data_IF_755262337770
#
_entry.id   IF_755262337770
#
_cell.length_a   1.000
_cell.length_b   1.000
_cell.length_c   1.000
_cell.angle_alpha   90.00
_cell.angle_beta   90.00
_cell.angle_gamma   90.00
#
_symmetry.space_group_name_H-M   'P 1'
#
loop_
_entity.id
_entity.type
_entity.pdbx_description
1 polymer ?
#
# COMPACT_ATOMS: atom_id res chain seq x y z
N UNK A 1 21.24 9.49 3.79
CA UNK A 1 20.69 11.08 4.38
C UNK A 1 19.18 10.56 5.20
N UNK A 2 18.50 12.01 5.54
CA UNK A 2 18.06 12.10 5.97
C UNK A 2 16.60 12.76 5.25
N UNK A 3 15.41 12.82 5.40
CA UNK A 3 14.26 13.83 4.83
C UNK A 3 14.45 15.21 4.86
N UNK A 4 15.01 15.64 6.02
CA UNK A 4 15.14 16.89 6.18
C UNK A 4 16.52 17.47 5.17
N UNK A 5 17.87 16.90 5.39
CA UNK A 5 19.12 16.47 4.66
C UNK A 5 18.28 17.12 3.16
N UNK A 6 17.62 16.02 2.43
CA UNK A 6 17.39 16.21 1.20
C UNK A 6 16.59 17.21 0.72
N UNK A 7 15.77 17.84 1.73
CA UNK A 7 14.73 19.07 1.51
C UNK A 7 15.73 21.09 1.72
N UNK A 8 16.62 20.52 2.49
CA UNK A 8 17.85 21.53 2.32
C UNK A 8 19.01 21.59 1.14
N UNK A 9 19.33 20.30 0.40
CA UNK A 9 20.25 20.29 -0.29
C UNK A 9 20.06 21.18 -1.17
N UNK A 10 21.04 22.02 -2.16
CA UNK A 10 21.15 22.88 -3.18
C UNK A 10 20.74 21.99 -4.46
N UNK A 11 19.93 23.00 -5.61
CA UNK A 11 19.54 22.15 -6.38
C UNK A 11 20.69 21.79 -7.47
N UNK A 12 21.63 22.56 -6.92
CA UNK A 12 22.93 21.82 -7.65
C UNK A 12 23.34 20.13 -7.47
N UNK A 13 23.12 19.87 -6.55
CA UNK A 13 22.93 18.56 -5.82
C UNK A 13 21.15 17.58 -6.47
N UNK A 14 20.65 17.67 -6.83
CA UNK A 14 19.45 17.29 -6.87
C UNK A 14 19.72 15.80 -7.78
N UNK A 15 19.16 14.80 -7.69
CA UNK A 15 19.35 13.94 -7.98
C UNK A 15 20.85 12.87 -8.12
N UNK A 16 21.85 13.56 -7.07
CA UNK A 16 23.17 13.00 -6.46
C UNK A 16 22.96 11.57 -5.94
N UNK A 17 24.36 10.70 -5.96
CA UNK A 17 24.03 9.80 -5.59
C UNK A 17 23.43 9.35 -4.01
N UNK A 18 23.90 10.34 -3.23
CA UNK A 18 23.09 10.10 -1.77
C UNK A 18 21.85 10.22 -1.96
N UNK A 19 21.22 11.24 -2.80
CA UNK A 19 19.62 11.70 -2.90
C UNK A 19 19.10 10.19 -3.58
N UNK A 20 19.71 9.88 -4.18
CA UNK A 20 19.03 8.43 -5.44
C UNK A 20 19.63 7.33 -4.64
N UNK A 21 20.19 7.05 -3.27
CA UNK A 21 19.78 5.67 -2.32
C UNK A 21 18.88 6.23 -1.51
N UNK A 22 18.65 7.14 -1.09
CA UNK A 22 17.31 7.93 -0.60
C UNK A 22 16.07 7.31 -1.05
N UNK A 23 16.00 7.65 -2.33
CA UNK A 23 14.62 7.71 -2.84
C UNK A 23 14.69 6.33 -2.97
N UNK A 24 15.83 5.10 -3.38
CA UNK A 24 15.47 3.78 -3.57
C UNK A 24 15.10 3.14 -2.28
N UNK A 25 15.29 3.81 -0.90
CA UNK A 25 15.60 3.23 0.21
C UNK A 25 13.43 3.77 0.26
N UNK A 26 13.15 4.78 -0.01
CA UNK A 26 11.82 5.29 0.11
C UNK A 26 10.88 4.26 -0.65
N UNK A 27 10.99 4.22 -1.92
CA UNK A 27 10.58 3.15 -2.80
C UNK A 27 10.63 1.58 -2.63
N UNK A 28 11.62 1.27 -2.02
CA UNK A 28 11.40 -0.45 -1.42
C UNK A 28 10.47 -0.05 -0.04
N UNK A 29 10.52 0.81 1.02
CA UNK A 29 9.74 0.63 1.83
C UNK A 29 8.02 0.83 1.78
N UNK A 30 7.68 1.91 0.53
CA UNK A 30 6.73 2.08 0.11
C UNK A 30 6.16 0.45 -0.72
N UNK A 31 6.79 -0.22 -1.33
CA UNK A 31 6.99 -1.61 -2.01
C UNK A 31 6.18 -2.33 -1.00
N UNK A 32 7.10 -1.93 0.17
CA UNK A 32 6.95 -3.56 1.30
C UNK A 32 5.83 -2.88 1.78
N UNK A 33 5.24 -1.83 2.32
CA UNK A 33 3.94 -1.47 3.10
C UNK A 33 2.72 -1.76 1.85
N UNK A 34 2.96 -1.60 0.54
CA UNK A 34 1.73 -1.55 -0.55
C UNK A 34 1.46 -3.45 -0.49
N UNK A 35 2.67 -4.36 -0.52
CA UNK A 35 2.43 -5.57 -0.41
C UNK A 35 1.80 -6.30 1.05
N UNK A 36 1.97 -5.45 2.24
CA UNK A 36 1.35 -5.95 3.66
C UNK A 36 0.15 -5.67 2.86
N UNK A 37 -0.37 -4.32 2.49
CA UNK A 37 -2.13 -3.79 2.48
C UNK A 37 -2.23 -4.78 1.37
N UNK A 38 -1.79 -5.37 0.78
CA UNK A 38 -2.40 -5.96 -0.22
C UNK A 38 -3.22 -8.08 0.15
N UNK A 39 -1.87 -8.36 1.43
CA UNK A 39 -2.05 -9.37 1.74
C UNK A 39 -2.92 -9.49 3.06
N UNK A 40 -3.04 -7.96 4.14
CA UNK A 40 -4.04 -7.95 5.15
C UNK A 40 -5.19 -8.30 4.44
N UNK A 41 -5.41 -7.19 3.38
CA UNK A 41 -7.12 -7.12 2.57
C UNK A 41 -7.01 -8.55 2.62
N UNK A 42 -6.42 -9.55 1.36
CA UNK A 42 -7.10 -11.14 1.06
C UNK A 42 -6.76 -11.86 2.54
N UNK A 43 -6.14 -11.30 3.48
CA UNK A 43 -6.64 -11.92 4.73
C UNK A 43 -7.91 -12.03 5.22
N UNK A 44 -8.40 -10.57 5.19
CA UNK A 44 -9.65 -10.02 5.63
C UNK A 44 -10.81 -10.49 5.20
N UNK A 45 -10.45 -10.50 3.76
CA UNK A 45 -11.46 -11.14 2.37
C UNK A 45 -11.56 -12.67 2.76
N UNK A 46 -11.12 -13.68 3.32
CA UNK A 46 -11.14 -14.80 3.55
C UNK A 46 -11.45 -15.02 4.94
N UNK A 47 -11.77 -13.96 5.60
CA UNK A 47 -12.66 -14.37 6.78
C UNK A 47 -14.39 -13.80 6.83
N UNK A 48 -13.88 -12.64 6.10
CA UNK A 48 -15.79 -12.30 5.45
C UNK A 48 -16.57 -13.22 4.37
N UNK A 49 -15.84 -14.33 3.74
CA UNK A 49 -16.32 -15.40 3.07
C UNK A 49 -17.33 -16.37 3.91
N UNK A 50 -17.52 -16.10 5.29
CA UNK A 50 -18.14 -16.81 6.30
C UNK A 50 -19.34 -16.13 6.60
N UNK A 51 -20.25 -15.99 5.80
CA UNK A 51 -21.94 -14.85 6.41
C UNK A 51 -21.98 -15.56 7.67
N UNK A 52 -22.74 -14.76 8.78
CA UNK A 52 -23.28 -15.55 10.10
C UNK A 52 -24.34 -15.18 10.22
N UNK A 53 -25.39 -14.86 8.89
CA UNK A 53 -27.19 -15.25 9.26
C UNK A 53 -27.29 -14.62 7.57
N UNK A 54 -28.02 -14.72 7.12
CA UNK A 54 -29.03 -14.30 6.30
C UNK A 54 -29.59 -12.61 6.02
N UNK A 55 -29.45 -12.30 7.13
CA UNK A 55 -29.77 -10.54 7.32
C UNK A 55 -28.64 -9.66 7.35
N UNK A 56 -27.49 -10.56 7.09
CA UNK A 56 -26.06 -9.57 7.36
C UNK A 56 -25.61 -10.07 6.01
N UNK A 57 -26.09 -10.60 4.89
CA UNK A 57 -25.95 -10.89 3.53
C UNK A 57 -25.00 -10.02 2.60
N UNK A 58 -26.50 -8.81 2.84
CA UNK A 58 -26.11 -7.28 1.90
C UNK A 58 -25.00 -6.34 2.48
N UNK A 59 -24.90 -6.36 3.84
CA UNK A 59 -23.52 -5.78 4.48
C UNK A 59 -22.20 -6.48 4.21
N UNK A 60 -22.41 -7.88 4.05
CA UNK A 60 -21.16 -8.18 4.11
C UNK A 60 -20.50 -8.49 2.72
N UNK A 61 -21.75 -8.38 1.17
CA UNK A 61 -21.05 -8.24 0.04
C UNK A 61 -20.85 -6.82 -0.46
N UNK A 62 -21.54 -5.79 0.34
CA UNK A 62 -20.79 -4.64 0.29
C UNK A 62 -19.57 -3.93 0.71
N UNK A 63 -19.25 -4.90 2.01
CA UNK A 63 -17.71 -4.71 2.55
C UNK A 63 -17.11 -5.72 1.45
N UNK A 64 -16.95 -6.80 1.15
CA UNK A 64 -16.63 -7.39 0.04
C UNK A 64 -16.06 -6.36 -0.90
N UNK A 65 -16.82 -6.09 -1.76
CA UNK A 65 -16.85 -5.30 -2.86
C UNK A 65 -15.62 -3.95 -2.46
N UNK A 66 -15.97 -3.53 -1.47
CA UNK A 66 -15.13 -2.39 -0.74
C UNK A 66 -13.69 -3.07 -0.83
N UNK A 67 -13.44 -4.07 0.03
CA UNK A 67 -12.07 -4.32 0.19
C UNK A 67 -11.75 -5.02 -1.28
N UNK A 68 -12.10 -6.21 -2.37
CA UNK A 68 -11.57 -6.16 -3.69
C UNK A 68 -11.25 -4.81 -4.29
N UNK A 69 -11.84 -4.38 -4.71
CA UNK A 69 -11.62 -2.39 -5.07
C UNK A 69 -10.07 -2.14 -4.11
N UNK A 70 -9.97 -2.02 -2.72
CA UNK A 70 -8.73 -1.53 -2.31
C UNK A 70 -7.81 -2.50 -2.68
N UNK A 71 -7.45 -3.29 -2.81
CA UNK A 71 -6.63 -4.69 -3.55
C UNK A 71 -6.33 -4.38 -4.59
N UNK A 72 -7.03 -4.36 -5.56
CA UNK A 72 -7.24 -4.09 -6.84
C UNK A 72 -6.09 -3.03 -7.31
N UNK A 73 -6.25 -1.87 -6.22
CA UNK A 73 -5.97 -0.45 -6.60
C UNK A 73 -4.36 -0.47 -6.22
N UNK A 74 -4.28 -1.20 -4.93
CA UNK A 74 -3.05 -1.55 -4.46
C UNK A 74 -2.23 -2.20 -5.48
N UNK A 75 -2.57 -3.61 -5.77
CA UNK A 75 -1.78 -4.23 -6.76
C UNK A 75 -1.68 -3.35 -7.85
N UNK A 76 -2.18 -2.76 -8.36
CA UNK A 76 -1.94 -2.09 -9.79
C UNK A 76 -1.04 -0.38 -9.12
N UNK A 77 -0.53 -1.14 -8.10
CA UNK A 77 0.78 0.41 -7.55
C UNK A 77 2.05 -0.21 -7.34
N UNK A 78 1.73 -1.73 -7.45
CA UNK A 78 3.01 -2.51 -7.44
C UNK A 78 3.85 -2.60 -8.49
N UNK A 79 4.78 -2.81 -9.24
CA UNK A 79 5.79 -3.00 -10.51
C UNK A 79 5.64 -3.73 -11.01
#
# INVERSE_FOLDING_TARGET
MTRDELLLAPESDYMNEAQLVFFKALLLAQLEECNERVEGGKAHLAELERPIDVADVASIEEERMTLLHLIDRDRRMLP
#
